data_IF_353861596378
#
_entry.id   IF_353861596378
#
_cell.length_a   1.000
_cell.length_b   1.000
_cell.length_c   1.000
_cell.angle_alpha   90.00
_cell.angle_beta   90.00
_cell.angle_gamma   90.00
#
_symmetry.space_group_name_H-M   'P 1'
#
loop_
_entity.id
_entity.type
_entity.pdbx_description
1 polymer ?
#
# COMPACT_ATOMS: atom_id res chain seq x y z
N UNK A 1 -6.39 3.59 40.81
CA UNK A 1 -6.71 2.44 39.70
C UNK A 1 -6.11 3.42 38.29
N UNK A 2 -5.21 2.07 37.75
CA UNK A 2 -3.82 2.17 37.27
C UNK A 2 -4.77 2.85 35.46
N UNK A 3 -4.50 4.06 35.25
CA UNK A 3 -4.19 4.56 34.29
C UNK A 3 -2.39 4.96 34.22
N UNK A 4 -1.58 4.15 34.30
CA UNK A 4 -0.23 4.14 34.31
C UNK A 4 0.22 4.03 32.48
N UNK A 5 0.06 4.21 31.45
CA UNK A 5 1.51 4.64 30.68
C UNK A 5 1.82 6.17 30.68
N UNK A 6 2.90 6.02 31.42
CA UNK A 6 3.48 7.21 31.13
C UNK A 6 4.35 6.69 29.48
N UNK A 7 4.09 7.62 28.69
CA UNK A 7 5.25 7.50 27.48
C UNK A 7 5.09 9.14 26.94
N UNK A 8 5.93 10.06 27.58
CA UNK A 8 5.97 11.16 27.28
C UNK A 8 6.68 11.49 26.14
N UNK A 9 6.16 11.31 24.90
CA UNK A 9 6.57 11.53 23.23
C UNK A 9 7.43 13.34 23.98
N UNK A 10 8.86 13.41 24.75
CA UNK A 10 8.62 14.91 24.92
C UNK A 10 10.12 14.63 23.99
N UNK A 11 9.82 15.50 22.83
CA UNK A 11 10.94 15.75 21.70
C UNK A 11 10.16 17.40 21.30
N UNK A 12 10.15 18.03 21.93
CA UNK A 12 9.67 19.38 21.08
C UNK A 12 10.52 19.60 20.25
N UNK A 13 9.98 20.29 18.88
CA UNK A 13 10.98 20.34 17.80
C UNK A 13 10.99 19.69 16.18
N UNK A 14 10.36 18.20 16.14
CA UNK A 14 9.62 18.06 14.49
C UNK A 14 8.35 18.53 15.03
N UNK A 15 7.93 20.28 14.74
CA UNK A 15 6.46 20.59 14.68
C UNK A 15 5.74 19.59 13.26
N UNK A 16 4.69 19.05 12.82
CA UNK A 16 4.07 18.16 11.99
C UNK A 16 4.54 18.97 10.95
N UNK A 17 4.83 20.46 10.25
CA UNK A 17 5.08 21.12 9.50
C UNK A 17 6.98 20.40 8.97
N UNK A 18 7.79 20.58 9.61
CA UNK A 18 9.02 19.70 9.56
C UNK A 18 8.94 18.40 8.99
N UNK A 19 7.75 17.50 9.77
CA UNK A 19 7.65 16.11 9.11
C UNK A 19 6.83 15.90 7.65
N UNK A 20 6.45 17.16 7.12
CA UNK A 20 5.15 16.97 6.25
C UNK A 20 6.50 17.95 4.93
N UNK A 21 7.35 18.37 5.58
CA UNK A 21 8.49 19.26 4.68
C UNK A 21 9.56 17.66 4.09
N UNK A 22 9.55 16.97 5.36
CA UNK A 22 10.74 15.84 5.25
C UNK A 22 9.78 14.74 3.92
N UNK A 23 8.31 14.27 4.43
CA UNK A 23 7.83 14.00 3.54
C UNK A 23 7.71 14.58 2.04
N UNK A 24 7.64 15.79 1.80
CA UNK A 24 7.69 16.00 0.30
C UNK A 24 9.06 16.48 -0.48
N UNK A 25 9.81 15.71 0.58
CA UNK A 25 11.48 15.91 -0.08
C UNK A 25 11.60 14.04 -0.51
N UNK A 26 10.64 13.70 0.45
CA UNK A 26 10.82 12.85 -0.19
C UNK A 26 10.22 11.92 -1.52
N UNK A 27 8.80 12.26 -1.60
CA UNK A 27 7.94 12.26 -2.75
C UNK A 27 8.94 12.92 -3.64
N UNK A 28 9.88 14.23 -3.50
CA UNK A 28 10.42 15.00 -4.77
C UNK A 28 11.28 13.68 -5.34
N UNK A 29 11.92 13.09 -4.45
CA UNK A 29 13.44 12.27 -4.79
C UNK A 29 12.92 10.73 -4.93
N UNK A 30 11.69 10.13 -4.66
CA UNK A 30 11.02 9.01 -4.86
C UNK A 30 10.22 9.07 -5.90
N UNK A 31 9.06 9.85 -6.23
CA UNK A 31 8.09 10.28 -7.18
C UNK A 31 6.63 9.59 -6.59
N UNK A 32 6.71 9.23 -4.91
CA UNK A 32 5.40 9.00 -4.35
C UNK A 32 6.18 9.23 -2.62
N UNK A 33 5.17 9.04 -1.74
CA UNK A 33 4.67 8.71 -0.76
C UNK A 33 4.98 7.88 0.17
N UNK A 34 5.55 6.52 -0.62
CA UNK A 34 5.43 5.04 0.36
C UNK A 34 6.84 4.86 1.20
N UNK A 35 6.74 5.57 1.98
CA UNK A 35 7.81 5.28 3.07
C UNK A 35 8.24 3.85 3.49
N UNK A 36 9.21 3.05 3.83
CA UNK A 36 8.60 2.07 4.16
C UNK A 36 8.96 1.87 5.90
N UNK A 37 7.93 0.90 6.17
CA UNK A 37 7.47 1.73 7.90
C UNK A 37 8.47 0.77 8.92
N UNK A 38 9.91 0.66 8.59
CA UNK A 38 10.98 0.59 8.94
C UNK A 38 11.96 0.87 8.47
N UNK A 39 12.38 2.08 8.01
CA UNK A 39 13.54 2.85 7.21
C UNK A 39 14.50 2.97 7.87
N UNK A 40 15.53 2.51 7.96
CA UNK A 40 16.57 2.71 8.43
C UNK A 40 17.24 4.28 8.49
N UNK A 41 17.08 4.56 6.68
CA UNK A 41 17.66 5.91 6.68
C UNK A 41 16.65 7.30 6.73
N UNK A 42 15.29 6.61 6.82
CA UNK A 42 14.00 7.73 7.11
C UNK A 42 13.48 7.38 8.59
N UNK A 43 14.04 7.11 9.76
CA UNK A 43 13.26 6.33 11.10
C UNK A 43 12.37 7.08 11.72
N UNK A 44 12.72 8.51 11.53
CA UNK A 44 11.80 9.47 12.25
C UNK A 44 10.49 9.78 11.34
N UNK A 45 10.82 9.79 9.99
CA UNK A 45 9.50 9.79 9.02
C UNK A 45 8.83 8.73 8.41
N UNK A 46 9.19 7.41 9.06
CA UNK A 46 8.69 6.05 8.85
C UNK A 46 7.44 6.10 10.21
N UNK A 47 8.27 6.20 11.40
CA UNK A 47 7.35 6.48 12.62
C UNK A 47 6.12 7.90 12.83
N UNK A 48 6.45 9.00 12.06
CA UNK A 48 5.63 10.22 12.00
C UNK A 48 4.54 9.45 10.76
N UNK A 49 4.54 8.92 10.05
CA UNK A 49 3.40 8.56 8.57
C UNK A 49 2.88 7.50 9.74
N UNK A 50 3.22 6.19 10.25
CA UNK A 50 2.71 5.49 10.91
C UNK A 50 1.55 6.23 11.74
N UNK A 51 2.17 7.26 12.50
CA UNK A 51 1.28 7.93 13.23
C UNK A 51 0.35 8.53 12.96
N UNK A 52 0.17 8.70 12.24
CA UNK A 52 -0.40 9.55 10.56
C UNK A 52 -1.61 8.68 10.05
N UNK A 53 -1.35 7.56 9.90
CA UNK A 53 -2.27 6.18 9.44
C UNK A 53 -2.74 5.57 10.78
N UNK A 54 -2.03 5.34 11.72
CA UNK A 54 -3.05 4.98 12.59
C UNK A 54 -3.55 5.84 13.88
N UNK A 55 -3.78 7.18 13.62
CA UNK A 55 -4.47 8.04 14.11
C UNK A 55 -4.86 9.48 13.25
N UNK A 56 -5.19 8.77 12.30
CA UNK A 56 -6.50 9.66 11.08
C UNK A 56 -7.16 11.12 11.68
N UNK A 57 -7.78 10.64 12.62
CA UNK A 57 -9.10 11.46 13.66
C UNK A 57 -8.34 12.29 14.43
N UNK A 58 -6.79 11.92 14.68
CA UNK A 58 -6.37 13.27 15.05
C UNK A 58 -5.34 14.24 14.78
N UNK A 59 -6.22 14.43 13.09
CA UNK A 59 -5.57 15.41 12.36
C UNK A 59 -6.45 16.61 12.16
N UNK A 60 -6.14 17.58 12.17
CA UNK A 60 -6.84 18.96 11.96
C UNK A 60 -7.45 18.55 10.38
N UNK A 61 -8.29 19.27 9.76
CA UNK A 61 -8.84 19.62 8.42
C UNK A 61 -7.87 19.81 7.54
N UNK A 62 -7.61 20.71 8.08
CA UNK A 62 -6.38 21.51 7.02
C UNK A 62 -4.83 20.44 6.86
N UNK A 63 -4.62 19.72 7.73
CA UNK A 63 -3.49 18.90 7.85
C UNK A 63 -3.55 17.85 7.22
N UNK A 64 -5.29 17.31 7.20
CA UNK A 64 -5.43 16.43 6.54
C UNK A 64 -5.67 16.41 5.42
N UNK A 65 -6.36 17.67 4.31
CA UNK A 65 -5.90 18.14 3.14
C UNK A 65 -4.75 18.11 2.46
N UNK A 66 -3.77 18.87 3.27
CA UNK A 66 -2.24 18.97 2.67
C UNK A 66 -1.82 17.49 2.80
N UNK A 67 -2.06 16.39 3.27
CA UNK A 67 -1.76 15.17 3.22
C UNK A 67 -2.00 14.69 2.18
N UNK A 68 -3.43 14.90 1.60
CA UNK A 68 -4.43 14.58 0.57
C UNK A 68 -3.92 14.82 -0.92
N UNK A 69 -3.33 15.99 -0.53
CA UNK A 69 -3.18 17.26 -2.11
C UNK A 69 -1.53 16.33 -2.51
N UNK A 70 -1.29 15.99 -1.78
CA UNK A 70 0.26 15.37 -1.86
C UNK A 70 -0.05 13.33 -2.33
N UNK A 71 -1.53 12.95 -2.59
CA UNK A 71 -1.50 11.31 -2.77
C UNK A 71 -0.92 10.90 -1.60
N UNK A 72 -1.03 11.23 -0.55
CA UNK A 72 -0.41 10.57 0.71
C UNK A 72 -1.39 9.34 0.61
N UNK A 73 -0.18 8.07 0.83
CA UNK A 73 -1.27 6.42 0.96
C UNK A 73 -1.50 6.35 2.33
N UNK A 74 -2.47 6.28 2.61
CA UNK A 74 -3.47 6.46 4.06
C UNK A 74 -3.03 4.44 4.30
N UNK A 75 -3.63 3.41 2.82
CA UNK A 75 -3.49 2.37 2.72
C UNK A 75 -2.29 1.66 2.29
N UNK A 76 -1.35 1.43 2.40
CA UNK A 76 -0.53 0.68 1.58
C UNK A 76 -0.67 -0.31 0.79
N UNK A 77 -1.68 -1.46 1.81
CA UNK A 77 -1.94 -2.79 1.24
C UNK A 77 -3.07 -2.49 -0.24
N UNK A 78 -3.91 -1.49 0.34
CA UNK A 78 -4.48 -1.07 -0.89
C UNK A 78 -4.37 -0.79 -1.77
N UNK A 79 -3.58 0.52 -1.68
CA UNK A 79 -2.78 0.94 -2.82
C UNK A 79 -2.19 -0.23 -3.58
N UNK A 80 -0.98 -1.04 -2.93
CA UNK A 80 -0.39 -1.92 -3.67
C UNK A 80 -1.40 -3.26 -4.57
N UNK A 81 -2.27 -3.07 -3.77
CA UNK A 81 -3.65 -4.07 -4.64
C UNK A 81 -3.64 -4.14 -5.67
N UNK A 82 -4.36 -2.38 -5.63
CA UNK A 82 -4.71 -1.55 -7.13
C UNK A 82 -3.78 -2.03 -7.73
N UNK A 83 -2.46 -1.21 -7.66
CA UNK A 83 -1.36 -1.07 -8.66
C UNK A 83 -1.47 -2.76 -9.10
N UNK A 84 -1.39 -3.99 -9.02
CA UNK A 84 -0.95 -5.15 -9.03
C UNK A 84 -2.47 -5.65 -9.98
N UNK A 85 -3.77 -5.15 -9.72
CA UNK A 85 -4.94 -5.55 -10.68
C UNK A 85 -4.65 -4.71 -11.42
N UNK A 86 -4.35 -3.53 -11.35
CA UNK A 86 -4.15 -2.56 -13.00
C UNK A 86 -2.99 -3.23 -13.53
N UNK A 87 -2.20 -4.04 -13.37
CA UNK A 87 -1.15 -4.83 -14.15
C UNK A 87 -1.64 -5.88 -14.23
N UNK A 88 -2.15 -6.59 -13.74
CA UNK A 88 -3.31 -7.44 -14.11
C UNK A 88 -4.40 -7.40 -15.59
N UNK A 89 -4.94 -6.69 -15.31
CA UNK A 89 -5.93 -5.82 -16.62
C UNK A 89 -4.87 -5.41 -17.82
N UNK A 90 -3.58 -4.79 -17.66
CA UNK A 90 -2.86 -4.74 -18.76
C UNK A 90 -2.57 -6.10 -19.18
N UNK A 91 -1.84 -7.31 -18.19
CA UNK A 91 -1.50 -8.26 -18.99
C UNK A 91 -2.87 -9.15 -19.69
N UNK A 92 -4.16 -9.04 -18.84
CA UNK A 92 -5.06 -9.79 -19.67
C UNK A 92 -5.03 -8.89 -21.27
N UNK A 93 -5.08 -7.45 -21.48
CA UNK A 93 -5.05 -7.34 -22.38
C UNK A 93 -3.84 -7.66 -23.86
N UNK A 94 -3.07 -7.74 -22.87
CA UNK A 94 -2.04 -8.09 -24.03
C UNK A 94 -1.88 -9.61 -24.47
N UNK A 95 -1.67 -10.44 -23.32
CA UNK A 95 -2.53 -11.57 -23.72
C UNK A 95 -3.74 -12.84 -23.69
N UNK A 96 -4.82 -11.54 -23.34
CA UNK A 96 -6.03 -12.02 -23.52
C UNK A 96 -6.88 -12.87 -22.46
N UNK A 97 -5.82 -13.33 -21.41
CA UNK A 97 -6.29 -14.33 -20.22
C UNK A 97 -5.24 -13.51 -19.09
N UNK A 98 -5.79 -13.67 -17.92
CA UNK A 98 -5.21 -13.20 -16.54
C UNK A 98 -4.14 -14.66 -16.13
N UNK A 99 -3.84 -15.51 -16.86
CA UNK A 99 -3.05 -16.78 -16.39
C UNK A 99 -1.56 -16.04 -16.84
N UNK A 100 -1.16 -15.41 -15.42
CA UNK A 100 0.01 -14.80 -15.67
C UNK A 100 1.09 -16.40 -14.72
N UNK A 101 2.25 -16.34 -15.68
CA UNK A 101 3.08 -17.98 -15.48
C UNK A 101 3.51 -17.60 -13.71
N UNK A 102 4.04 -18.48 -13.36
CA UNK A 102 4.56 -18.74 -11.84
C UNK A 102 6.22 -17.57 -11.56
N UNK A 103 6.64 -18.07 -12.48
CA UNK A 103 8.41 -17.40 -12.82
C UNK A 103 8.18 -16.21 -13.72
N UNK A 104 7.28 -15.35 -13.95
CA UNK A 104 7.41 -14.61 -15.16
C UNK A 104 8.46 -14.00 -15.25
N UNK A 105 9.09 -13.74 -15.53
CA UNK A 105 10.50 -13.14 -15.80
C UNK A 105 10.29 -11.48 -15.75
N UNK A 106 9.51 -11.03 -16.69
CA UNK A 106 9.52 -9.52 -17.35
C UNK A 106 8.67 -8.97 -15.84
N UNK A 107 7.32 -9.59 -14.72
CA UNK A 107 6.88 -8.86 -14.10
C UNK A 107 6.77 -10.13 -12.54
N UNK A 108 8.14 -10.53 -12.25
CA UNK A 108 8.12 -10.93 -10.87
C UNK A 108 7.02 -10.87 -9.71
N UNK A 109 6.80 -9.48 -9.59
CA UNK A 109 5.51 -9.02 -8.27
C UNK A 109 4.60 -9.49 -9.12
N UNK A 110 4.05 -9.10 -9.68
CA UNK A 110 2.75 -9.75 -10.81
C UNK A 110 2.95 -11.49 -10.36
N UNK A 111 3.24 -11.59 -11.14
CA UNK A 111 3.74 -13.31 -11.05
C UNK A 111 3.51 -13.73 -9.64
N UNK A 112 4.07 -13.32 -8.40
CA UNK A 112 4.20 -13.85 -7.18
C UNK A 112 2.43 -13.01 -6.58
N UNK A 113 2.17 -11.70 -6.99
CA UNK A 113 1.04 -11.75 -6.51
C UNK A 113 -0.67 -12.40 -6.90
N UNK A 114 -0.40 -12.64 -8.34
CA UNK A 114 -1.18 -13.52 -8.56
C UNK A 114 -1.59 -15.43 -8.27
N UNK A 115 -0.29 -15.45 -7.64
CA UNK A 115 0.13 -16.42 -6.69
C UNK A 115 -0.62 -16.45 -5.26
N UNK A 116 -0.81 -14.99 -5.22
CA UNK A 116 -1.54 -15.12 -3.52
C UNK A 116 -2.60 -14.69 -3.76
N UNK A 117 -2.99 -14.83 -4.90
CA UNK A 117 -4.56 -14.24 -5.16
C UNK A 117 -5.25 -15.94 -5.27
N UNK A 118 -4.25 -16.79 -5.47
CA UNK A 118 -4.89 -18.11 -5.85
C UNK A 118 -5.07 -18.68 -4.36
N UNK A 119 -3.54 -18.65 -3.90
CA UNK A 119 -3.68 -19.24 -2.69
C UNK A 119 -4.39 -18.62 -1.24
N UNK A 120 -4.87 -17.70 -1.29
CA UNK A 120 -5.83 -16.98 -0.03
C UNK A 120 -6.68 -16.32 -0.77
N UNK A 121 -7.95 -17.09 -1.57
CA UNK A 121 -9.10 -16.75 -1.90
C UNK A 121 -10.05 -16.33 -0.94
N UNK A 122 -9.94 -17.19 -0.32
CA UNK A 122 -10.42 -17.66 1.50
C UNK A 122 -10.12 -16.30 1.93
N UNK A 123 -9.32 -15.33 2.28
CA UNK A 123 -8.97 -14.44 2.45
C UNK A 123 -9.15 -12.92 1.90
N UNK A 124 -9.72 -13.04 0.74
CA UNK A 124 -9.78 -11.97 -0.21
C UNK A 124 -11.77 -11.15 0.27
N UNK A 125 -11.47 -10.16 0.65
CA UNK A 125 -13.17 -9.20 0.63
C UNK A 125 -13.68 -9.59 -0.37
N UNK A 126 -14.85 -9.30 -0.19
CA UNK A 126 -16.22 -9.44 -1.60
C UNK A 126 -15.26 -8.72 -2.89
N UNK A 127 -14.76 -7.45 -2.19
CA UNK A 127 -14.67 -6.50 -3.54
C UNK A 127 -13.81 -6.96 -4.34
N UNK A 128 -12.57 -7.36 -3.78
CA UNK A 128 -11.70 -8.09 -4.56
C UNK A 128 -11.65 -9.33 -5.68
N UNK A 129 -12.61 -10.25 -4.48
CA UNK A 129 -13.22 -11.01 -5.20
C UNK A 129 -14.22 -10.58 -6.36
N UNK A 130 -14.99 -10.11 -6.46
CA UNK A 130 -15.81 -9.50 -7.76
C UNK A 130 -15.04 -8.53 -8.25
N UNK A 131 -13.93 -7.61 -8.25
CA UNK A 131 -13.20 -7.79 -9.67
C UNK A 131 -12.13 -8.10 -10.43
N UNK A 132 -11.17 -9.72 -9.68
CA UNK A 132 -11.22 -10.10 -10.16
C UNK A 132 -12.12 -11.29 -11.08
N UNK A 133 -13.27 -11.34 -10.56
CA UNK A 133 -14.32 -12.35 -11.38
C UNK A 133 -14.64 -11.63 -12.81
N UNK A 134 -15.04 -10.14 -12.45
CA UNK A 134 -15.36 -9.46 -13.12
C UNK A 134 -14.29 -8.74 -14.94
N UNK A 135 -12.88 -9.35 -14.54
CA UNK A 135 -11.84 -9.81 -15.77
C UNK A 135 -11.60 -11.47 -15.65
N UNK A 136 -12.66 -12.22 -15.52
CA UNK A 136 -12.19 -13.36 -15.69
C UNK A 136 -11.39 -13.88 -15.14
N UNK A 137 -10.67 -14.12 -13.55
CA UNK A 137 -9.71 -14.71 -13.27
C UNK A 137 -9.63 -15.81 -13.12
N UNK A 138 -9.00 -16.91 -13.38
CA UNK A 138 -9.22 -18.45 -13.13
C UNK A 138 -8.06 -18.52 -12.28
N UNK A 139 -9.15 -19.45 -10.81
CA UNK A 139 -8.67 -19.41 -9.61
C UNK A 139 -7.60 -20.58 -9.46
N UNK A 140 -8.23 -21.75 -10.88
CA UNK A 140 -7.19 -22.85 -10.92
C UNK A 140 -6.83 -23.23 -12.28
N UNK A 141 -5.62 -22.87 -12.41
CA UNK A 141 -4.89 -23.04 -13.86
C UNK A 141 -4.64 -25.30 -13.34
N UNK A 142 -5.75 -25.97 -13.90
CA UNK A 142 -5.31 -27.24 -14.10
C UNK A 142 -4.79 -27.31 -15.28
N UNK A 143 -3.67 -27.86 -15.54
CA UNK A 143 -3.34 -28.24 -17.25
C UNK A 143 -4.72 -28.91 -17.63
N UNK A 144 -5.28 -28.61 -18.31
CA UNK A 144 -5.82 -30.32 -19.82
C UNK A 144 -5.08 -31.04 -19.93
N UNK A 145 -4.87 -32.54 -19.18
CA UNK A 145 -4.10 -33.22 -19.57
C UNK A 145 -4.46 -33.60 -20.71
#
# INVERSE_FOLDING_TARGET
RLDEIGFAWSGLEDSWDKMFDALLSYKKAHGHTKVPARSPKYPKLSQWIITQRHRPERLTLDRRKRLEEIGFVWDVFAAKWEEMFAALVKYKKEHGHCNVPRHWAENPQLAQWVTTQRTKRDKLNKDRTRRLAEIGFEWSIRSKK
#
